data_IF_394443915967
#
_entry.id   IF_394443915967
#
_cell.length_a   1.000
_cell.length_b   1.000
_cell.length_c   1.000
_cell.angle_alpha   90.00
_cell.angle_beta   90.00
_cell.angle_gamma   90.00
#
_symmetry.space_group_name_H-M   'P 1'
#
loop_
_entity.id
_entity.type
_entity.pdbx_description
1 polymer ?
#
# COMPACT_ATOMS: atom_id res chain seq x y z
N UNK A 1 4.72 -18.64 -13.57
CA UNK A 1 5.76 -17.86 -12.27
C UNK A 1 5.41 -16.53 -12.49
N UNK A 2 5.10 -15.41 -12.51
CA UNK A 2 5.12 -14.21 -12.27
C UNK A 2 5.57 -13.62 -10.97
N UNK A 3 6.59 -13.54 -10.34
CA UNK A 3 6.68 -12.78 -9.22
C UNK A 3 6.97 -11.51 -9.66
N UNK A 4 5.70 -11.04 -9.42
CA UNK A 4 5.29 -9.56 -10.19
C UNK A 4 6.11 -8.61 -8.90
N UNK A 5 6.98 -8.24 -9.80
CA UNK A 5 7.84 -7.06 -8.77
C UNK A 5 6.76 -5.63 -8.76
N UNK A 6 7.58 -5.21 -7.38
CA UNK A 6 6.47 -3.62 -7.68
C UNK A 6 6.07 -2.69 -8.06
N UNK A 7 5.14 -2.68 -8.99
CA UNK A 7 5.14 -1.77 -9.58
C UNK A 7 4.04 -0.44 -9.42
N UNK A 8 4.14 0.63 -9.61
CA UNK A 8 3.30 2.08 -9.60
C UNK A 8 1.86 1.56 -9.65
N UNK A 9 1.01 2.00 -8.70
CA UNK A 9 -0.84 1.43 -9.03
C UNK A 9 -0.96 1.85 -10.36
N UNK A 10 -0.74 2.36 -11.04
CA UNK A 10 -1.18 3.26 -12.41
C UNK A 10 -0.83 2.29 -13.39
N UNK A 11 0.29 1.65 -12.94
CA UNK A 11 0.41 0.29 -14.16
C UNK A 11 0.30 -1.09 -14.28
N UNK A 12 -0.84 -1.47 -12.69
CA UNK A 12 -1.37 -2.73 -12.34
C UNK A 12 -2.35 -3.04 -13.81
N UNK A 13 -2.57 -4.20 -13.96
CA UNK A 13 -3.80 -4.38 -14.94
C UNK A 13 -5.29 -3.81 -14.53
N UNK A 14 -6.17 -3.20 -15.73
CA UNK A 14 -7.09 -2.58 -15.69
C UNK A 14 -8.05 -2.95 -14.69
N UNK A 15 -8.52 -4.29 -14.46
CA UNK A 15 -9.80 -4.84 -13.93
C UNK A 15 -8.95 -5.00 -12.46
N UNK A 16 -7.68 -5.09 -12.09
CA UNK A 16 -7.16 -4.52 -10.96
C UNK A 16 -7.49 -3.39 -10.30
N UNK A 17 -7.33 -2.46 -11.10
CA UNK A 17 -6.98 -0.98 -10.91
C UNK A 17 -8.61 -0.46 -10.77
N UNK A 18 -9.84 -1.51 -11.15
CA UNK A 18 -11.05 -0.89 -11.08
C UNK A 18 -11.63 -1.88 -9.60
N UNK A 19 -10.95 -2.91 -10.00
CA UNK A 19 -11.30 -3.68 -8.34
C UNK A 19 -10.91 -3.09 -6.69
N UNK A 20 -10.07 -2.19 -6.83
CA UNK A 20 -8.97 -1.62 -5.85
C UNK A 20 -10.10 -0.70 -5.06
N UNK A 21 -10.27 -0.77 -3.89
CA UNK A 21 -11.14 0.54 -2.78
C UNK A 21 -10.19 1.56 -3.06
N UNK A 22 -11.02 2.27 -2.69
CA UNK A 22 -10.54 3.78 -2.50
C UNK A 22 -9.46 3.98 -1.25
N UNK A 23 -8.30 4.69 -1.60
CA UNK A 23 -7.15 4.66 -1.02
C UNK A 23 -6.96 6.19 -0.68
N UNK A 24 -7.24 6.30 0.56
CA UNK A 24 -6.26 7.80 0.76
C UNK A 24 -5.93 7.90 1.86
N UNK A 25 -4.32 8.33 1.96
CA UNK A 25 -3.46 8.44 2.51
C UNK A 25 -3.62 10.11 2.92
N UNK A 26 -3.89 10.41 4.60
CA UNK A 26 -3.50 11.65 5.39
C UNK A 26 -2.40 11.85 6.13
N UNK A 27 -1.95 10.66 6.46
CA UNK A 27 -0.82 10.79 7.34
C UNK A 27 -0.01 9.57 6.79
N UNK A 28 1.37 10.19 6.71
CA UNK A 28 2.60 9.30 6.25
C UNK A 28 3.65 9.85 7.17
N UNK A 29 3.79 8.72 8.24
CA UNK A 29 4.98 8.97 8.79
C UNK A 29 6.47 7.83 8.99
N UNK A 30 7.41 8.17 8.38
CA UNK A 30 8.11 6.97 7.84
C UNK A 30 9.75 7.16 8.88
N UNK A 31 10.20 5.96 9.21
CA UNK A 31 11.38 5.91 10.17
C UNK A 31 12.20 4.54 10.18
N UNK A 32 13.11 5.06 9.95
CA UNK A 32 14.54 4.04 9.79
C UNK A 32 14.17 2.46 10.69
N UNK A 33 13.05 2.37 11.62
CA UNK A 33 12.62 1.45 12.42
C UNK A 33 11.28 1.15 12.28
N UNK A 34 11.11 0.18 11.55
CA UNK A 34 9.89 -0.69 10.81
C UNK A 34 8.72 -0.33 12.02
N UNK A 35 8.71 -0.77 12.82
CA UNK A 35 7.96 -0.49 14.53
C UNK A 35 7.55 0.69 14.52
N UNK A 36 8.07 1.77 14.22
CA UNK A 36 7.55 3.19 14.21
C UNK A 36 7.15 3.38 13.26
N UNK A 37 6.81 2.97 12.22
CA UNK A 37 6.48 3.64 10.76
C UNK A 37 4.88 3.31 10.94
N UNK A 38 4.29 4.91 10.53
CA UNK A 38 2.65 5.01 10.46
C UNK A 38 1.99 5.34 9.29
N UNK A 39 1.13 4.61 9.00
CA UNK A 39 -0.13 5.21 8.04
C UNK A 39 -1.01 5.90 8.46
N UNK A 40 -2.23 6.16 7.91
CA UNK A 40 -3.23 6.81 8.13
C UNK A 40 -4.05 6.77 6.93
N UNK A 41 -4.73 5.80 6.13
CA UNK A 41 -5.06 5.20 5.46
C UNK A 41 -6.73 5.32 5.67
N UNK A 42 -7.77 6.37 4.58
CA UNK A 42 -8.86 5.97 5.39
C UNK A 42 -9.57 6.08 6.60
N UNK A 43 -8.87 7.36 7.24
CA UNK A 43 -9.24 7.23 8.94
C UNK A 43 -8.61 6.39 9.77
N UNK A 44 -7.93 5.19 9.65
CA UNK A 44 -6.97 4.17 10.03
C UNK A 44 -5.78 4.62 10.63
N UNK A 45 -5.02 4.23 11.55
CA UNK A 45 -3.54 4.39 11.38
C UNK A 45 -3.20 2.56 11.35
N UNK A 46 -2.61 2.92 10.62
CA UNK A 46 -2.32 1.22 10.66
C UNK A 46 -0.20 1.00 10.69
N UNK A 47 0.21 0.01 10.36
CA UNK A 47 1.05 -0.37 10.39
C UNK A 47 1.63 -1.16 9.30
N UNK A 48 2.87 -1.79 9.54
CA UNK A 48 3.36 -2.61 7.82
C UNK A 48 2.95 -3.98 9.18
N UNK A 49 2.53 -4.94 7.42
CA UNK A 49 1.53 -6.12 8.06
C UNK A 49 -0.28 -6.03 7.92
N UNK A 50 -0.99 -4.48 8.02
CA UNK A 50 -2.24 -4.31 8.60
C UNK A 50 -3.15 -4.20 7.07
N UNK A 51 -3.72 -5.41 7.48
CA UNK A 51 -4.81 -5.11 6.58
C UNK A 51 -6.00 -3.42 6.78
N UNK A 52 -5.79 -3.37 4.95
CA UNK A 52 -6.08 -1.67 4.79
C UNK A 52 -7.91 -1.98 4.36
N UNK A 53 -8.34 -2.91 3.77
CA UNK A 53 -9.37 -4.06 3.33
C UNK A 53 -9.59 -5.06 2.90
N UNK A 54 -10.65 -5.46 2.93
CA UNK A 54 -10.56 -7.02 2.11
C UNK A 54 -9.77 -7.36 1.21
N UNK A 55 -8.78 -8.04 1.29
CA UNK A 55 -7.92 -8.52 0.10
C UNK A 55 -6.65 -7.28 -0.05
N UNK A 56 -6.18 -6.45 0.86
CA UNK A 56 -5.56 -5.05 0.41
C UNK A 56 -4.95 -5.28 1.76
N UNK A 57 -3.75 -5.27 1.97
CA UNK A 57 -2.71 -5.31 2.84
C UNK A 57 -1.50 -4.25 2.68
N UNK A 58 -1.10 -3.62 3.84
CA UNK A 58 -0.19 -2.62 4.09
C UNK A 58 1.08 -3.62 3.99
N UNK A 59 1.93 -4.09 2.54
CA UNK A 59 3.11 -4.46 3.53
C UNK A 59 4.40 -3.19 3.39
N UNK A 60 4.16 -2.65 3.05
CA UNK A 60 5.75 -1.92 3.58
C UNK A 60 5.76 -0.07 3.87
N UNK A 61 6.00 0.50 4.41
CA UNK A 61 5.81 2.01 4.60
C UNK A 61 7.14 2.44 3.92
N UNK A 62 7.45 3.04 3.27
CA UNK A 62 8.93 3.45 2.76
C UNK A 62 8.64 4.79 2.44
N UNK A 63 9.81 5.48 2.69
CA UNK A 63 10.04 6.64 2.48
C UNK A 63 9.43 7.51 1.27
N UNK A 64 9.34 7.24 0.77
CA UNK A 64 8.37 7.72 -0.36
C UNK A 64 6.55 7.43 -0.82
N UNK A 65 6.52 6.53 -0.12
CA UNK A 65 5.09 5.99 0.00
C UNK A 65 4.81 4.72 0.85
N UNK A 66 3.80 4.04 -0.03
CA UNK A 66 3.51 2.38 0.61
C UNK A 66 3.51 1.53 -0.54
N UNK A 67 4.21 0.45 0.26
CA UNK A 67 3.82 -0.60 -0.72
C UNK A 67 2.42 -1.59 -0.36
N UNK A 68 1.85 -1.86 -1.26
CA UNK A 68 0.48 -2.51 -0.96
C UNK A 68 0.33 -3.93 -1.97
N UNK A 69 -0.51 -4.94 -1.25
CA UNK A 69 -0.47 -6.30 -1.54
C UNK A 69 -2.09 -6.29 -1.49
N UNK A 70 -2.67 -6.60 -3.33
CA UNK A 70 -3.60 -6.91 -3.49
C UNK A 70 -3.75 -8.15 -4.05
N UNK A 71 -4.48 -9.00 -3.87
CA UNK A 71 -4.79 -10.40 -5.12
C UNK A 71 -3.40 -11.05 -5.98
N UNK A 72 -2.27 -11.05 -5.14
CA UNK A 72 -1.24 -11.61 -5.63
C UNK A 72 -0.60 -10.48 -6.31
N UNK A 73 -0.83 -9.19 -6.34
CA UNK A 73 -0.07 -8.33 -7.15
C UNK A 73 0.44 -7.06 -5.95
N UNK A 74 1.49 -6.52 -6.24
CA UNK A 74 2.50 -5.75 -5.08
C UNK A 74 2.60 -4.16 -6.04
N UNK A 75 2.29 -3.10 -5.42
CA UNK A 75 2.16 -1.83 -5.90
C UNK A 75 2.84 -1.04 -5.12
N UNK A 76 3.27 -0.15 -5.39
CA UNK A 76 3.70 1.46 -4.95
C UNK A 76 2.74 2.19 -4.57
N UNK A 77 2.54 3.35 -3.94
CA UNK A 77 1.37 4.30 -3.60
C UNK A 77 2.34 5.51 -3.37
N UNK A 78 3.10 6.60 -4.37
CA UNK A 78 3.30 7.86 -3.51
C UNK A 78 2.30 8.15 -2.08
N UNK A 79 3.30 9.04 -1.32
CA UNK A 79 2.73 9.88 -0.37
C UNK A 79 3.17 10.90 -1.79
N UNK A 80 1.11 11.87 -1.75
CA UNK A 80 1.35 13.17 -2.13
C UNK A 80 2.15 13.91 -2.43
#
# INVERSE_FOLDING_TARGET
DQSAGVVAQADLPEHIQQALPQIRISLHFFSNKPEARLVRINDRHLHEGDMVASDLRLLEITEGGVILGFRGYQFRLDKL
#
